data_IF_958358833995
#
_entry.id   IF_958358833995
#
_cell.length_a   1.000
_cell.length_b   1.000
_cell.length_c   1.000
_cell.angle_alpha   90.00
_cell.angle_beta   90.00
_cell.angle_gamma   90.00
#
_symmetry.space_group_name_H-M   'P 1'
#
loop_
_entity.id
_entity.type
_entity.pdbx_description
1 polymer ?
#
# COMPACT_ATOMS: atom_id res chain seq x y z
N UNK A 1 -83.72 -5.20 -29.35
CA UNK A 1 -84.93 -5.79 -29.42
C UNK A 1 -84.45 -7.01 -28.75
N UNK A 2 -85.08 -8.15 -27.76
CA UNK A 2 -85.66 -9.38 -27.97
C UNK A 2 -85.98 -9.99 -29.07
N UNK A 3 -85.96 -11.27 -29.53
CA UNK A 3 -86.70 -11.86 -30.85
C UNK A 3 -88.31 -12.32 -30.24
N UNK A 4 -88.45 -12.27 -29.18
CA UNK A 4 -89.74 -12.51 -28.47
C UNK A 4 -90.36 -10.98 -29.43
N UNK A 5 -89.87 -10.06 -29.40
CA UNK A 5 -90.74 -8.57 -29.23
C UNK A 5 -90.76 -8.38 -30.74
N UNK A 6 -90.39 -8.97 -31.88
CA UNK A 6 -90.52 -8.85 -33.20
C UNK A 6 -91.88 -9.12 -33.73
N UNK A 7 -92.51 -8.18 -34.20
CA UNK A 7 -94.30 -8.31 -34.54
C UNK A 7 -94.45 -9.75 -35.43
N UNK A 8 -95.49 -10.23 -35.02
CA UNK A 8 -95.93 -12.14 -36.03
C UNK A 8 -96.73 -11.01 -36.84
N UNK A 9 -97.05 -11.06 -38.13
CA UNK A 9 -98.00 -10.65 -38.78
C UNK A 9 -98.89 -12.00 -39.80
N UNK A 10 -99.54 -11.75 -40.65
CA UNK A 10 -100.38 -13.36 -41.33
C UNK A 10 -99.90 -14.34 -41.37
N UNK A 11 -98.17 -14.24 -41.81
CA UNK A 11 -97.49 -15.52 -42.47
C UNK A 11 -96.09 -15.36 -41.65
N UNK A 12 -95.79 -15.32 -40.36
CA UNK A 12 -94.64 -14.86 -39.71
C UNK A 12 -94.02 -13.41 -38.89
N UNK A 13 -93.17 -13.64 -38.64
CA UNK A 13 -92.04 -12.03 -38.74
C UNK A 13 -92.69 -11.15 -39.85
N UNK A 14 -92.80 -9.94 -39.54
CA UNK A 14 -92.45 -8.77 -40.48
C UNK A 14 -91.42 -8.55 -41.04
N UNK A 15 -91.26 -8.37 -41.91
CA UNK A 15 -89.77 -8.51 -42.87
C UNK A 15 -89.25 -7.15 -42.18
N UNK A 16 -89.94 -5.65 -42.36
CA UNK A 16 -89.05 -4.25 -41.77
C UNK A 16 -88.55 -4.36 -39.91
N UNK A 17 -89.42 -5.60 -39.68
CA UNK A 17 -89.02 -5.59 -37.76
C UNK A 17 -87.72 -6.64 -37.95
N UNK A 18 -87.56 -7.43 -38.84
CA UNK A 18 -86.78 -8.42 -38.82
C UNK A 18 -85.86 -7.96 -39.15
N UNK A 19 -85.78 -6.72 -40.43
CA UNK A 19 -84.44 -6.21 -41.21
C UNK A 19 -84.01 -4.74 -39.75
N UNK A 20 -85.09 -4.39 -39.26
CA UNK A 20 -84.58 -3.44 -38.01
C UNK A 20 -83.63 -4.03 -37.35
N UNK A 21 -84.04 -5.23 -36.39
CA UNK A 21 -83.27 -6.07 -35.73
C UNK A 21 -81.96 -6.45 -36.25
N UNK A 22 -81.35 -6.66 -36.94
CA UNK A 22 -80.67 -7.35 -37.83
C UNK A 22 -79.79 -6.17 -38.16
N UNK A 23 -80.26 -5.09 -38.19
CA UNK A 23 -79.35 -3.96 -38.60
C UNK A 23 -78.89 -3.45 -37.37
N UNK A 24 -79.54 -3.36 -36.61
CA UNK A 24 -79.06 -3.02 -34.65
C UNK A 24 -78.28 -3.99 -34.37
N UNK A 25 -78.68 -5.32 -34.34
CA UNK A 25 -77.27 -6.38 -34.40
C UNK A 25 -76.22 -5.91 -34.81
N UNK A 26 -76.24 -5.82 -36.25
CA UNK A 26 -75.16 -5.34 -37.01
C UNK A 26 -74.79 -4.01 -36.22
N UNK A 27 -75.02 -3.14 -36.26
CA UNK A 27 -74.26 -2.14 -35.63
C UNK A 27 -74.04 -1.81 -33.98
N UNK A 28 -74.36 -3.05 -33.00
CA UNK A 28 -73.97 -3.55 -32.09
C UNK A 28 -72.64 -4.07 -32.38
N UNK A 29 -72.76 -5.04 -33.25
CA UNK A 29 -71.27 -6.05 -33.07
C UNK A 29 -70.54 -4.94 -33.71
N UNK A 30 -70.74 -4.16 -34.78
CA UNK A 30 -69.39 -3.20 -34.95
C UNK A 30 -69.04 -2.23 -34.02
N UNK A 31 -69.78 -2.00 -33.16
CA UNK A 31 -69.49 -0.76 -32.09
C UNK A 31 -68.53 -1.76 -31.10
N UNK A 32 -69.35 -3.44 -30.48
CA UNK A 32 -68.19 -3.86 -29.94
C UNK A 32 -66.83 -4.14 -30.50
N UNK A 33 -66.87 -4.10 -31.35
CA UNK A 33 -65.40 -4.74 -32.84
C UNK A 33 -64.30 -3.31 -32.67
N UNK A 34 -65.17 -2.06 -32.70
CA UNK A 34 -64.47 -0.46 -32.30
C UNK A 34 -64.10 -0.43 -31.27
N UNK A 35 -64.90 -0.82 -30.12
CA UNK A 35 -63.93 -0.71 -28.88
C UNK A 35 -63.27 -1.38 -29.03
N UNK A 36 -63.49 -3.26 -28.70
CA UNK A 36 -62.38 -3.81 -28.60
C UNK A 36 -61.10 -3.50 -29.38
N UNK A 37 -61.21 -2.86 -30.79
CA UNK A 37 -59.71 -2.23 -31.59
C UNK A 37 -59.33 -1.29 -30.81
N UNK A 38 -60.18 -0.73 -30.29
CA UNK A 38 -59.34 0.53 -29.80
C UNK A 38 -58.84 0.58 -28.05
N UNK A 39 -59.20 -0.69 -27.86
CA UNK A 39 -58.57 -1.16 -26.32
C UNK A 39 -57.42 -2.04 -26.69
N UNK A 40 -57.53 -2.57 -28.14
CA UNK A 40 -56.03 -3.43 -27.80
C UNK A 40 -55.07 -2.54 -28.32
N UNK A 41 -55.41 -1.53 -29.06
CA UNK A 41 -54.39 0.07 -29.38
C UNK A 41 -54.35 0.70 -28.62
N UNK A 42 -54.68 0.59 -27.64
CA UNK A 42 -54.28 1.37 -26.14
C UNK A 42 -53.01 0.59 -25.56
N UNK A 43 -53.71 -0.70 -25.76
CA UNK A 43 -52.44 -1.44 -24.78
C UNK A 43 -50.94 -1.89 -25.60
N UNK A 44 -51.31 -2.02 -27.29
CA UNK A 44 -50.51 -1.58 -27.83
C UNK A 44 -49.73 -1.08 -27.54
N UNK A 45 -49.79 0.64 -27.73
CA UNK A 45 -49.38 1.87 -27.21
C UNK A 45 -48.74 1.82 -26.21
N UNK A 46 -49.36 1.54 -24.84
CA UNK A 46 -48.47 0.95 -22.92
C UNK A 46 -48.01 0.64 -23.48
N UNK A 47 -47.51 -0.94 -24.18
CA UNK A 47 -46.56 -2.15 -24.15
C UNK A 47 -45.57 -1.15 -25.35
N UNK A 48 -45.39 -0.71 -26.28
CA UNK A 48 -44.60 -0.14 -27.26
C UNK A 48 -43.78 1.05 -25.84
N UNK A 49 -44.71 2.04 -25.23
CA UNK A 49 -43.71 2.92 -24.53
C UNK A 49 -42.94 2.31 -23.23
N UNK A 50 -43.83 1.02 -22.50
CA UNK A 50 -42.92 0.80 -22.01
C UNK A 50 -41.74 -0.19 -21.94
N UNK A 51 -41.77 -1.04 -23.68
CA UNK A 51 -40.43 -1.58 -23.98
C UNK A 51 -39.49 -0.18 -24.29
N UNK A 52 -39.97 0.77 -24.56
CA UNK A 52 -38.80 1.64 -25.12
C UNK A 52 -38.31 2.41 -24.08
N UNK A 53 -39.09 2.60 -22.61
CA UNK A 53 -38.38 2.69 -21.38
C UNK A 53 -37.42 1.94 -20.59
N UNK A 54 -37.53 0.86 -20.88
CA UNK A 54 -37.13 -0.19 -20.41
C UNK A 54 -35.50 -0.39 -21.30
N UNK A 55 -35.79 -0.58 -22.82
CA UNK A 55 -34.73 -0.43 -23.27
C UNK A 55 -33.85 0.53 -23.06
N UNK A 56 -34.43 2.15 -22.89
CA UNK A 56 -33.70 3.76 -22.94
C UNK A 56 -32.69 2.65 -21.08
N UNK A 57 -33.72 2.26 -19.68
CA UNK A 57 -32.75 2.14 -19.08
C UNK A 57 -31.58 1.21 -19.23
N UNK A 58 -31.96 -0.25 -19.88
CA UNK A 58 -30.84 -1.06 -20.13
C UNK A 58 -29.55 -0.67 -20.96
N UNK A 59 -29.84 0.39 -21.81
CA UNK A 59 -28.85 1.27 -22.73
C UNK A 59 -28.11 1.90 -21.50
N UNK A 60 -28.53 2.50 -20.90
CA UNK A 60 -28.06 3.21 -19.30
C UNK A 60 -27.21 2.53 -18.67
N UNK A 61 -27.82 1.32 -18.17
CA UNK A 61 -27.18 0.93 -17.02
C UNK A 61 -25.72 -0.18 -17.73
N UNK A 62 -26.38 -0.33 -19.19
CA UNK A 62 -24.62 -0.89 -19.92
C UNK A 62 -23.46 0.14 -19.72
N UNK A 63 -23.99 0.73 -20.26
CA UNK A 63 -22.93 2.21 -20.52
C UNK A 63 -22.12 2.51 -18.92
N UNK A 64 -23.08 2.60 -17.54
CA UNK A 64 -22.96 2.72 -16.28
C UNK A 64 -21.99 1.29 -16.00
N UNK A 65 -22.30 -0.11 -16.36
CA UNK A 65 -21.38 -1.05 -16.31
C UNK A 65 -19.86 -0.66 -16.71
N UNK A 66 -20.21 -0.31 -18.21
CA UNK A 66 -18.56 -0.57 -18.86
C UNK A 66 -17.90 0.76 -18.11
N UNK A 67 -18.48 1.72 -17.96
CA UNK A 67 -17.35 2.71 -17.26
C UNK A 67 -17.18 2.30 -15.63
N UNK A 68 -17.98 1.24 -15.17
CA UNK A 68 -17.48 0.90 -14.18
C UNK A 68 -16.20 0.31 -13.91
N UNK A 69 -16.28 -0.67 -14.89
CA UNK A 69 -15.28 -1.36 -15.50
C UNK A 69 -14.16 -1.04 -15.94
N UNK A 70 -13.94 -0.11 -16.90
CA UNK A 70 -13.14 0.66 -16.88
C UNK A 70 -12.32 1.08 -15.62
N UNK A 71 -13.06 1.97 -14.95
CA UNK A 71 -12.64 2.58 -13.48
C UNK A 71 -11.82 1.09 -12.81
N UNK A 72 -12.38 0.12 -12.71
CA UNK A 72 -11.91 -0.95 -11.74
C UNK A 72 -10.77 -1.15 -12.18
N UNK A 73 -10.49 -1.44 -13.61
CA UNK A 73 -9.21 -1.66 -14.32
C UNK A 73 -7.78 -0.45 -14.02
N UNK A 74 -8.54 0.69 -13.90
CA UNK A 74 -7.39 1.54 -14.01
C UNK A 74 -6.94 1.71 -12.24
N UNK A 75 -7.93 1.70 -11.53
CA UNK A 75 -7.49 1.16 -10.14
C UNK A 75 -6.58 0.04 -9.96
N UNK A 76 -6.83 -0.86 -10.44
CA UNK A 76 -6.26 -2.31 -10.63
C UNK A 76 -4.46 -2.38 -11.27
N UNK A 77 -4.50 -1.15 -11.67
CA UNK A 77 -3.54 -0.93 -12.93
C UNK A 77 -2.71 -0.13 -11.53
N UNK A 78 -3.46 1.08 -11.00
CA UNK A 78 -2.77 1.87 -9.73
C UNK A 78 -2.25 1.22 -9.07
N UNK A 79 -2.87 0.22 -8.29
CA UNK A 79 -2.51 -0.68 -7.50
C UNK A 79 -1.34 -1.79 -7.49
N UNK A 80 -1.17 -1.91 -8.55
CA UNK A 80 -0.14 -2.61 -9.44
C UNK A 80 1.38 -1.69 -9.54
N UNK A 81 1.09 -0.69 -9.52
CA UNK A 81 2.33 0.81 -9.87
C UNK A 81 2.79 0.69 -8.46
N UNK A 82 2.02 1.39 -7.98
CA UNK A 82 1.65 1.82 -6.45
C UNK A 82 2.94 0.26 -5.56
N UNK A 83 2.45 -1.24 -5.89
CA UNK A 83 3.05 -2.06 -5.16
C UNK A 83 4.74 -2.29 -5.71
N UNK A 84 4.76 -2.17 -7.07
CA UNK A 84 6.12 -2.34 -7.81
C UNK A 84 6.62 -1.12 -7.50
N UNK A 85 6.31 0.08 -6.68
CA UNK A 85 6.92 1.43 -6.94
C UNK A 85 7.48 1.33 -5.03
N UNK A 86 6.44 0.48 -4.19
CA UNK A 86 6.65 -0.06 -2.94
C UNK A 86 7.91 -0.76 -2.57
N UNK A 87 7.91 -1.54 -3.43
CA UNK A 87 8.93 -2.74 -3.62
C UNK A 87 10.09 -2.51 -4.25
N UNK A 88 10.39 -1.51 -4.70
CA UNK A 88 11.44 -0.79 -5.52
C UNK A 88 12.26 0.42 -4.51
N UNK A 89 11.38 0.58 -3.67
CA UNK A 89 11.56 1.62 -2.60
C UNK A 89 12.45 1.19 -1.84
N UNK A 90 11.63 -0.19 -1.18
CA UNK A 90 12.37 -1.04 0.17
C UNK A 90 13.61 -1.88 -0.68
N UNK A 91 13.76 -2.05 -1.93
CA UNK A 91 14.92 -2.42 -2.28
C UNK A 91 16.06 -1.64 -2.17
N UNK A 92 15.72 -0.59 -2.63
CA UNK A 92 16.87 0.75 -2.60
C UNK A 92 16.70 1.64 -1.32
N UNK A 93 15.88 1.54 -0.07
CA UNK A 93 15.93 1.53 1.79
C UNK A 93 17.38 0.15 1.91
N UNK A 94 16.70 -1.12 1.94
CA UNK A 94 17.56 -2.26 1.75
C UNK A 94 19.49 -1.83 1.63
N UNK A 95 19.37 -1.30 0.55
CA UNK A 95 20.69 -1.57 -0.16
C UNK A 95 21.34 -0.47 0.79
N UNK A 96 21.14 0.70 0.62
CA UNK A 96 21.65 1.78 1.84
C UNK A 96 22.00 1.53 2.62
N UNK A 97 21.22 0.74 3.89
CA UNK A 97 20.79 0.31 4.82
C UNK A 97 22.32 -0.55 5.34
N UNK A 98 22.64 -1.28 4.12
CA UNK A 98 23.46 -2.43 3.98
C UNK A 98 24.99 -1.78 3.65
N UNK A 99 25.03 -1.15 2.82
CA UNK A 99 25.66 0.01 2.37
C UNK A 99 26.35 1.12 3.85
N UNK A 100 25.41 1.77 4.07
CA UNK A 100 26.09 1.99 5.37
C UNK A 100 26.30 1.54 6.85
N UNK A 101 25.77 0.37 6.68
CA UNK A 101 25.99 -0.95 7.87
C UNK A 101 27.43 -1.26 7.58
N UNK A 102 27.82 -1.26 6.17
CA UNK A 102 29.36 -1.68 6.15
C UNK A 102 30.36 -0.64 5.99
N UNK A 103 29.61 0.28 6.16
CA UNK A 103 30.91 1.75 6.03
C UNK A 103 31.11 1.93 7.64
N UNK A 104 29.99 1.72 8.54
CA UNK A 104 30.30 1.77 9.63
C UNK A 104 31.19 0.50 10.84
N UNK A 105 30.94 -0.44 9.87
CA UNK A 105 31.60 -2.08 10.13
C UNK A 105 32.94 -1.76 10.08
N UNK A 106 33.46 -1.04 8.79
CA UNK A 106 34.72 -0.94 8.54
C UNK A 106 35.21 0.43 9.16
N UNK A 107 34.71 1.34 9.32
CA UNK A 107 35.48 2.74 10.30
C UNK A 107 35.67 1.90 12.03
N UNK A 108 34.43 0.81 12.27
CA UNK A 108 34.64 0.10 13.79
C UNK A 108 35.91 -0.50 13.89
N UNK A 109 36.13 -1.21 12.77
CA UNK A 109 37.12 -2.23 12.62
C UNK A 109 38.78 -1.66 12.58
N UNK A 110 38.58 -0.06 11.79
CA UNK A 110 39.98 0.67 11.91
C UNK A 110 40.16 1.21 13.55
N UNK A 111 39.16 1.89 13.82
CA UNK A 111 39.19 2.49 14.93
C UNK A 111 39.38 1.07 16.11
N UNK A 112 39.40 -0.03 16.25
CA UNK A 112 39.39 -1.18 17.12
C UNK A 112 40.88 -1.63 16.65
N UNK A 113 41.43 -1.55 15.42
CA UNK A 113 42.97 -1.70 15.17
C UNK A 113 43.69 -0.73 15.73
N UNK A 114 43.32 0.84 15.34
CA UNK A 114 44.06 2.11 15.90
C UNK A 114 44.46 2.07 17.62
N UNK A 115 42.93 1.70 17.98
CA UNK A 115 43.48 1.14 19.40
C UNK A 115 44.09 0.03 19.92
N UNK A 116 44.21 -1.21 19.22
CA UNK A 116 45.23 -2.18 19.59
C UNK A 116 46.92 -1.33 19.39
N UNK A 117 46.61 -0.51 18.42
CA UNK A 117 48.21 -0.03 18.49
C UNK A 117 48.41 0.72 19.11
N UNK A 118 47.49 1.67 20.27
CA UNK A 118 48.01 2.57 21.33
C UNK A 118 48.43 1.07 22.53
N UNK A 119 47.17 0.71 22.52
CA UNK A 119 47.54 -0.25 23.70
C UNK A 119 49.31 -1.01 23.81
N UNK A 120 49.38 -0.88 22.19
CA UNK A 120 50.96 -2.03 22.33
C UNK A 120 52.02 -0.58 22.44
N UNK A 121 51.69 0.31 22.17
CA UNK A 121 53.14 1.52 22.58
C UNK A 121 53.03 2.21 23.81
N UNK A 122 51.61 1.97 24.42
CA UNK A 122 52.03 2.00 26.04
C UNK A 122 52.17 1.12 26.76
N UNK A 123 52.13 -0.37 26.66
CA UNK A 123 53.17 -1.79 26.87
C UNK A 123 54.36 -1.00 26.79
N UNK A 124 54.54 -0.74 25.74
CA UNK A 124 56.24 -0.81 25.46
C UNK A 124 56.87 0.41 26.56
N UNK A 125 55.88 1.62 25.94
CA UNK A 125 56.58 2.55 26.96
C UNK A 125 56.79 2.70 28.52
N UNK A 126 55.63 1.78 29.31
CA UNK A 126 55.50 1.06 30.22
C UNK A 126 56.87 -0.10 30.23
N UNK A 127 57.24 -0.75 30.25
CA UNK A 127 58.37 -1.32 29.55
C UNK A 127 59.78 -0.32 29.36
N UNK A 128 59.42 0.36 28.83
CA UNK A 128 61.23 1.37 28.64
C UNK A 128 61.48 2.10 30.21
N UNK A 129 59.83 2.36 30.45
CA UNK A 129 60.32 3.39 31.69
C UNK A 129 60.38 2.33 32.69
N UNK A 130 60.15 0.98 32.94
CA UNK A 130 60.37 -0.05 34.13
C UNK A 130 62.04 -0.34 33.90
N UNK A 131 63.15 -0.58 32.57
CA UNK A 131 64.46 -0.81 32.40
C UNK A 131 64.76 0.65 33.08
N UNK A 132 64.45 1.80 32.36
CA UNK A 132 65.00 3.13 32.63
C UNK A 132 65.50 3.10 34.32
N UNK A 133 64.30 2.83 35.26
CA UNK A 133 64.50 2.95 36.54
C UNK A 133 64.94 1.81 36.65
N UNK A 134 65.10 0.64 36.31
CA UNK A 134 66.02 -0.36 36.99
C UNK A 134 68.04 0.34 36.55
N UNK A 135 67.84 0.54 35.32
CA UNK A 135 69.27 1.35 35.64
C UNK A 135 69.78 2.25 36.72
N UNK A 136 68.89 3.29 36.16
CA UNK A 136 69.32 4.36 37.15
C UNK A 136 69.59 3.57 38.75
N UNK A 137 68.63 3.27 38.80
CA UNK A 137 68.61 2.53 40.28
C UNK A 137 70.11 1.42 40.26
N UNK A 138 70.97 0.89 39.92
CA UNK A 138 71.88 0.30 39.33
C UNK A 138 72.92 1.13 39.52
N UNK A 139 72.83 2.01 38.60
CA UNK A 139 74.05 3.02 38.24
C UNK A 139 74.18 3.92 40.08
N UNK A 140 72.85 4.57 40.82
CA UNK A 140 72.79 4.83 41.72
C UNK A 140 73.40 4.23 43.08
N UNK A 141 73.13 2.83 42.74
CA UNK A 141 73.60 1.58 44.04
C UNK A 141 75.35 1.72 43.87
N UNK A 142 76.01 1.36 42.49
CA UNK A 142 76.89 1.42 42.09
C UNK A 142 77.99 3.25 42.50
N UNK A 143 77.25 4.08 42.50
CA UNK A 143 77.90 5.06 42.94
C UNK A 143 77.40 5.61 44.46
N UNK A 144 76.52 5.15 44.96
CA UNK A 144 76.90 4.92 46.58
C UNK A 144 78.29 3.88 47.27
N UNK A 145 78.41 2.90 46.57
CA UNK A 145 79.33 1.92 46.61
C UNK A 145 80.74 2.36 46.56
N UNK A 146 80.56 3.30 45.34
CA UNK A 146 81.92 4.17 44.65
C UNK A 146 82.09 5.34 46.06
N UNK A 147 81.04 5.80 46.81
CA UNK A 147 81.03 7.02 47.71
C UNK A 147 81.95 6.57 48.76
N UNK A 148 81.28 5.24 49.30
CA UNK A 148 81.20 4.31 50.30
C UNK A 148 82.86 4.16 50.43
N UNK A 149 83.12 3.38 49.22
CA UNK A 149 84.93 3.57 49.09
C UNK A 149 85.84 4.53 49.41
N UNK A 150 85.46 5.36 48.90
CA UNK A 150 85.87 6.39 48.88
C UNK A 150 86.13 7.17 50.44
N UNK A 151 85.54 7.02 50.91
CA UNK A 151 84.77 7.70 52.02
C UNK A 151 85.66 6.35 53.31
N UNK A 152 85.63 5.54 53.18
CA UNK A 152 87.00 4.36 53.85
C UNK A 152 87.80 4.45 53.16
N UNK A 153 88.50 4.82 52.40
CA UNK A 153 90.22 5.14 51.57
C UNK A 153 90.77 6.50 51.77
N UNK A 154 89.59 7.85 52.84
CA UNK A 154 89.67 9.23 53.09
C UNK A 154 90.54 8.49 54.55
N UNK A 155 91.49 8.87 54.55
CA UNK A 155 92.45 9.10 55.63
C UNK A 155 91.63 10.08 56.90
N UNK A 156 91.35 9.03 58.08
CA UNK A 156 90.79 10.12 59.42
C UNK A 156 92.17 10.91 59.63
N UNK A 157 92.06 11.78 58.87
CA UNK A 157 93.16 13.00 59.14
C UNK A 157 92.98 13.71 60.34
N UNK A 158 93.13 13.13 61.97
CA UNK A 158 92.93 13.57 62.90
C UNK A 158 93.07 15.20 62.84
N UNK A 159 91.67 15.38 63.56
CA UNK A 159 91.80 17.15 63.43
C UNK A 159 92.55 17.30 64.86
N UNK A 160 94.37 16.85 64.94
CA UNK A 160 94.59 17.80 66.41
C UNK A 160 96.21 17.63 65.73
N UNK A 161 96.17 18.89 65.01
CA UNK A 161 97.31 19.69 64.41
C UNK A 161 96.79 21.03 64.55
N UNK A 162 96.23 21.91 65.27
CA UNK A 162 96.20 23.51 65.68
C UNK A 162 96.28 23.71 67.37
N UNK A 163 97.57 23.51 67.59
CA UNK A 163 97.73 23.80 68.85
C UNK A 163 99.00 24.87 68.61
#
# INVERSE_FOLDING_TARGET
MRLEELKKGLWGYRKDVVFQYISQQEEQFTQKMAEKDAQLDRMRQQDQARIQELEQENRALKEELTRLRAQQDQISQAILDARSSAEALRAESRAKEEEARETVRQALERDLAELAGYREQITALRQAIQTALERMGQQAGEMEQQAEELFEATPQRNLTLFQ
#
